data_IF_415653521836
#
_entry.id   IF_415653521836
#
_cell.length_a   1.000
_cell.length_b   1.000
_cell.length_c   1.000
_cell.angle_alpha   90.00
_cell.angle_beta   90.00
_cell.angle_gamma   90.00
#
_symmetry.space_group_name_H-M   'P 1'
#
loop_
_entity.id
_entity.type
_entity.pdbx_description
1 polymer ?
#
# COMPACT_ATOMS: atom_id res chain seq x y z
N UNK A 1 11.94 -27.90 -73.98
CA UNK A 1 13.24 -28.50 -74.04
C UNK A 1 13.72 -28.84 -73.05
N UNK A 2 13.85 -30.06 -72.83
CA UNK A 2 14.83 -31.14 -72.69
C UNK A 2 15.72 -30.80 -71.24
N UNK A 3 15.73 -31.71 -70.02
CA UNK A 3 16.39 -33.33 -69.48
C UNK A 3 17.32 -32.47 -68.76
N UNK A 4 17.41 -33.56 -67.67
CA UNK A 4 17.52 -34.98 -67.31
C UNK A 4 18.26 -34.76 -66.12
N UNK A 5 17.54 -35.99 -65.18
CA UNK A 5 18.02 -37.20 -64.77
C UNK A 5 19.62 -37.32 -63.90
N UNK A 6 19.61 -37.76 -62.68
CA UNK A 6 20.51 -38.77 -62.85
C UNK A 6 20.28 -38.84 -60.56
N UNK A 7 19.87 -39.80 -60.21
CA UNK A 7 19.85 -40.88 -59.78
C UNK A 7 21.09 -41.69 -59.16
N UNK A 8 21.20 -42.23 -57.93
CA UNK A 8 22.32 -43.45 -57.66
C UNK A 8 22.29 -42.98 -56.08
N UNK A 9 22.39 -43.50 -55.31
CA UNK A 9 21.94 -44.99 -54.72
C UNK A 9 22.97 -45.18 -53.13
N UNK A 10 21.46 -45.65 -52.52
CA UNK A 10 22.28 -46.72 -50.93
C UNK A 10 23.83 -46.93 -49.97
N UNK A 11 23.26 -46.72 -49.05
CA UNK A 11 23.78 -47.70 -48.00
C UNK A 11 23.05 -47.91 -46.83
N UNK A 12 23.27 -49.23 -46.96
CA UNK A 12 21.76 -49.50 -45.22
C UNK A 12 23.27 -49.58 -44.21
N UNK A 13 22.80 -49.04 -42.61
CA UNK A 13 23.54 -50.00 -42.04
C UNK A 13 22.63 -49.88 -40.83
N UNK A 14 21.86 -51.26 -40.47
CA UNK A 14 21.16 -50.93 -39.09
C UNK A 14 22.44 -51.36 -38.03
N UNK A 15 22.00 -50.86 -36.72
CA UNK A 15 22.21 -51.91 -35.45
C UNK A 15 21.08 -51.62 -34.56
N UNK A 16 20.40 -52.75 -34.31
CA UNK A 16 19.59 -53.26 -33.05
C UNK A 16 20.10 -53.17 -31.80
N UNK A 17 19.65 -52.33 -31.24
CA UNK A 17 19.92 -52.26 -29.75
C UNK A 17 18.47 -51.89 -28.84
N UNK A 18 17.94 -53.12 -28.31
CA UNK A 18 17.24 -53.49 -27.64
C UNK A 18 17.65 -53.10 -26.22
N UNK A 19 16.88 -52.47 -25.85
CA UNK A 19 16.83 -52.41 -24.05
C UNK A 19 15.82 -52.07 -23.32
N UNK A 20 15.41 -53.17 -22.71
CA UNK A 20 13.61 -52.95 -22.10
C UNK A 20 13.30 -52.02 -21.30
N UNK A 21 12.16 -52.38 -21.34
CA UNK A 21 10.83 -51.66 -20.65
C UNK A 21 10.88 -52.41 -18.97
N UNK A 22 11.33 -51.62 -17.68
CA UNK A 22 10.74 -51.73 -17.03
C UNK A 22 9.45 -50.88 -15.92
N UNK A 23 8.54 -51.74 -16.18
CA UNK A 23 7.76 -50.85 -15.31
C UNK A 23 7.59 -51.40 -13.84
N UNK A 24 8.08 -50.00 -13.06
CA UNK A 24 7.39 -49.82 -12.05
C UNK A 24 6.94 -48.69 -11.51
N UNK A 25 5.33 -49.66 -11.32
CA UNK A 25 4.44 -49.21 -10.35
C UNK A 25 4.64 -48.75 -8.96
N UNK A 26 4.75 -47.37 -8.86
CA UNK A 26 4.73 -47.22 -6.97
C UNK A 26 3.50 -46.91 -7.25
N UNK A 27 2.89 -47.29 -6.12
CA UNK A 27 1.28 -46.68 -5.61
C UNK A 27 2.33 -45.31 -4.80
N UNK A 28 1.41 -43.89 -4.79
CA UNK A 28 1.45 -42.56 -4.43
C UNK A 28 0.25 -42.65 -3.72
N UNK A 29 0.51 -43.47 -2.24
CA UNK A 29 -0.86 -42.78 -0.94
C UNK A 29 0.61 -41.74 -0.43
N UNK A 30 0.54 -40.67 -0.82
CA UNK A 30 1.32 -39.67 0.56
C UNK A 30 -0.09 -37.92 -0.02
N UNK A 31 -0.76 -38.31 1.05
CA UNK A 31 -1.31 -36.78 0.85
C UNK A 31 -0.70 -35.60 2.02
N UNK A 32 0.60 -35.40 1.57
CA UNK A 32 0.88 -34.55 1.99
C UNK A 32 0.06 -33.32 1.83
N UNK A 33 -0.55 -32.55 2.39
CA UNK A 33 -1.03 -30.81 2.48
C UNK A 33 0.55 -29.93 1.94
N UNK A 34 1.06 -29.84 1.48
CA UNK A 34 2.10 -28.96 1.52
C UNK A 34 1.32 -27.61 1.30
N UNK A 35 1.49 -26.78 2.46
CA UNK A 35 1.41 -25.60 2.67
C UNK A 35 2.34 -24.83 1.94
N UNK A 36 2.01 -24.66 0.53
CA UNK A 36 2.95 -23.32 0.01
C UNK A 36 2.40 -21.98 0.97
N UNK A 37 3.38 -21.97 1.40
CA UNK A 37 3.15 -20.56 1.54
C UNK A 37 3.54 -19.83 0.38
N UNK A 38 3.14 -19.16 -0.30
CA UNK A 38 3.70 -18.23 -1.57
C UNK A 38 4.40 -17.56 -0.61
N UNK A 39 5.98 -17.49 -0.92
CA UNK A 39 6.57 -16.46 -0.53
C UNK A 39 6.78 -15.50 -1.95
N UNK A 40 5.43 -14.50 -1.57
CA UNK A 40 5.37 -13.48 -2.66
C UNK A 40 7.12 -12.67 -2.75
N UNK A 41 7.79 -12.54 -3.80
CA UNK A 41 9.02 -11.84 -3.78
C UNK A 41 8.40 -10.60 -3.99
N UNK A 42 8.79 -9.69 -2.74
CA UNK A 42 8.63 -8.29 -3.44
C UNK A 42 8.94 -7.85 -4.50
N UNK A 43 9.57 -8.26 -5.10
CA UNK A 43 10.38 -8.10 -6.66
C UNK A 43 8.60 -7.96 -7.84
N UNK A 44 8.17 -9.15 -7.22
CA UNK A 44 6.76 -9.47 -8.32
C UNK A 44 5.97 -8.06 -8.24
N UNK A 45 5.44 -7.92 -7.09
CA UNK A 45 5.01 -6.64 -6.43
C UNK A 45 4.83 -5.58 -7.13
N UNK A 46 6.35 -4.95 -7.91
CA UNK A 46 6.50 -3.97 -8.57
C UNK A 46 6.30 -4.00 -9.75
N UNK A 47 5.57 -5.66 -10.27
CA UNK A 47 4.89 -6.09 -11.46
C UNK A 47 4.00 -4.66 -12.13
N UNK A 48 4.78 -3.88 -13.85
CA UNK A 48 3.96 -3.37 -13.92
C UNK A 48 2.45 -3.56 -14.63
N UNK A 49 1.57 -4.10 -14.27
CA UNK A 49 0.35 -4.67 -13.83
C UNK A 49 -0.07 -4.21 -12.57
N UNK A 50 -1.34 -4.43 -12.63
CA UNK A 50 -2.53 -3.82 -11.53
C UNK A 50 -3.42 -5.15 -11.05
N UNK A 51 -3.43 -5.21 -10.34
CA UNK A 51 -3.66 -6.51 -9.64
C UNK A 51 -4.90 -6.90 -10.17
N UNK A 52 -4.97 -8.38 -10.09
CA UNK A 52 -6.24 -9.30 -9.71
C UNK A 52 -6.99 -9.38 -8.63
N UNK A 53 -8.46 -9.93 -8.50
CA UNK A 53 -8.91 -9.82 -7.27
C UNK A 53 -8.46 -10.91 -6.90
N UNK A 54 -7.95 -12.11 -7.16
CA UNK A 54 -7.68 -12.78 -6.35
C UNK A 54 -5.73 -13.44 -5.70
N UNK A 55 -5.27 -11.81 -7.01
CA UNK A 55 -3.82 -11.47 -5.78
C UNK A 55 -3.87 -10.58 -4.75
N UNK A 56 -4.88 -9.41 -5.17
CA UNK A 56 -5.40 -8.81 -3.99
C UNK A 56 -5.85 -9.56 -2.51
N UNK A 57 -6.87 -10.38 -2.87
CA UNK A 57 -7.56 -11.26 -1.66
C UNK A 57 -6.23 -12.35 -0.84
N UNK A 58 -5.39 -12.55 -1.59
CA UNK A 58 -3.95 -12.93 -0.84
C UNK A 58 -3.28 -12.72 -0.21
N UNK A 59 -3.33 -10.96 -0.56
CA UNK A 59 -2.22 -10.23 0.25
C UNK A 59 -2.59 -10.57 1.82
N UNK A 60 -1.71 -10.42 2.86
CA UNK A 60 -1.88 -9.89 4.30
C UNK A 60 -1.56 -8.43 4.34
N UNK A 61 -2.30 -8.18 5.87
CA UNK A 61 -2.06 -6.59 5.92
C UNK A 61 -0.53 -6.39 6.25
N UNK A 62 0.28 -7.27 6.70
CA UNK A 62 1.76 -7.32 6.71
C UNK A 62 2.29 -7.47 5.46
N UNK A 63 2.22 -8.25 4.96
CA UNK A 63 3.06 -8.16 3.06
C UNK A 63 2.43 -6.61 2.69
N UNK A 64 1.80 -6.25 2.75
CA UNK A 64 1.07 -4.93 2.42
C UNK A 64 2.10 -3.48 3.27
N UNK A 65 2.22 -3.88 4.40
CA UNK A 65 3.36 -2.86 5.09
C UNK A 65 4.51 -2.55 4.66
N UNK A 66 5.05 -4.16 4.22
CA UNK A 66 6.14 -4.52 3.94
C UNK A 66 6.50 -3.87 2.07
N UNK A 67 5.46 -4.10 1.69
CA UNK A 67 5.31 -3.42 0.15
C UNK A 67 5.60 -1.93 0.40
N UNK A 68 4.81 -1.31 1.30
CA UNK A 68 4.81 0.59 1.25
C UNK A 68 6.11 0.71 2.21
N UNK A 69 6.53 -0.14 2.96
CA UNK A 69 7.88 0.25 3.63
C UNK A 69 9.05 0.57 2.84
N UNK A 70 9.06 -0.98 1.42
CA UNK A 70 10.31 -0.96 0.61
C UNK A 70 9.75 -0.10 -0.71
N UNK A 71 9.13 0.30 -0.86
CA UNK A 71 8.07 1.70 -2.14
C UNK A 71 8.81 2.88 -0.99
N UNK A 72 8.92 3.30 0.09
CA UNK A 72 9.50 4.89 0.99
C UNK A 72 10.94 4.81 0.44
N UNK A 73 11.62 3.35 0.80
CA UNK A 73 13.05 2.84 0.50
C UNK A 73 13.41 3.34 -0.36
N UNK A 74 12.60 3.22 -1.88
CA UNK A 74 12.99 3.30 -3.49
C UNK A 74 12.72 4.65 -3.58
N UNK A 75 11.62 5.24 -3.31
CA UNK A 75 11.48 6.86 -3.19
C UNK A 75 12.63 7.57 -2.60
N UNK A 76 12.80 7.40 -1.38
CA UNK A 76 14.09 7.97 -0.66
C UNK A 76 15.46 7.71 -1.51
N UNK A 77 16.13 6.55 -2.29
CA UNK A 77 17.03 6.51 -2.73
C UNK A 77 16.98 6.71 -4.23
N UNK A 78 15.69 7.41 -4.42
CA UNK A 78 15.52 8.05 -5.88
C UNK A 78 15.66 6.79 -7.14
N UNK A 79 14.93 5.41 -6.59
CA UNK A 79 15.08 4.40 -7.94
C UNK A 79 14.01 4.69 -7.76
N UNK A 80 14.05 4.77 -9.77
CA UNK A 80 13.04 5.11 -10.93
C UNK A 80 12.64 3.97 -11.01
N UNK A 81 11.13 3.71 -10.50
CA UNK A 81 10.21 2.91 -11.60
C UNK A 81 9.99 3.29 -13.03
N UNK A 82 10.10 2.59 -14.17
CA UNK A 82 9.40 3.02 -15.06
C UNK A 82 7.80 2.36 -14.90
N UNK A 83 6.86 3.22 -15.04
CA UNK A 83 5.76 3.21 -14.94
C UNK A 83 5.28 2.97 -16.31
N UNK A 84 4.57 1.84 -16.47
CA UNK A 84 3.91 1.65 -18.12
C UNK A 84 2.57 2.38 -17.97
N UNK A 85 2.55 3.81 -17.42
CA UNK A 85 1.23 4.31 -17.04
C UNK A 85 -0.24 3.85 -18.25
N UNK A 86 0.06 4.18 -19.33
CA UNK A 86 -0.93 3.73 -20.56
C UNK A 86 -1.52 2.31 -20.54
N UNK A 87 -0.48 1.42 -20.25
CA UNK A 87 -1.01 -0.14 -19.79
C UNK A 87 -2.14 0.01 -18.83
N UNK A 88 -1.20 0.44 -17.18
CA UNK A 88 -1.79 0.56 -15.77
C UNK A 88 -3.75 1.16 -16.16
N UNK A 89 -3.43 2.03 -17.01
CA UNK A 89 -4.73 2.79 -17.24
C UNK A 89 -5.92 1.86 -18.32
N UNK A 90 -5.32 1.78 -18.95
CA UNK A 90 -5.97 0.37 -19.69
C UNK A 90 -6.74 -1.40 -18.49
N UNK A 91 -5.52 -1.37 -17.89
CA UNK A 91 -6.02 -2.91 -16.87
C UNK A 91 -6.93 -2.15 -15.92
N UNK A 92 -6.49 -1.30 -15.68
CA UNK A 92 -7.77 -0.88 -14.55
C UNK A 92 -8.70 -0.16 -14.93
N UNK A 93 -9.35 0.28 -16.39
CA UNK A 93 -10.15 0.84 -16.22
C UNK A 93 -11.84 -0.21 -16.04
N UNK A 94 -11.91 -1.36 -15.86
CA UNK A 94 -12.69 -2.31 -16.19
C UNK A 94 -12.89 -2.88 -14.94
N UNK A 95 -11.75 -2.58 -13.39
CA UNK A 95 -12.39 -2.65 -12.28
C UNK A 95 -10.97 -2.51 -11.57
N UNK A 96 -10.54 -2.34 -10.10
CA UNK A 96 -9.38 -1.50 -9.23
C UNK A 96 -9.15 -2.56 -7.98
N UNK A 97 -8.27 -2.98 -7.49
CA UNK A 97 -7.65 -4.01 -6.16
C UNK A 97 -6.55 -3.48 -5.46
N UNK A 98 -6.78 -2.36 -4.83
CA UNK A 98 -6.00 -1.23 -4.39
C UNK A 98 -5.07 -2.24 -3.18
N UNK A 99 -4.66 -2.16 -2.84
CA UNK A 99 -3.50 -3.13 -1.78
C UNK A 99 -4.30 -1.86 -0.41
N UNK A 100 -3.79 -0.67 -0.23
CA UNK A 100 -4.40 -0.16 1.04
C UNK A 100 -4.81 0.95 0.42
N UNK A 101 -5.57 1.82 1.60
CA UNK A 101 -5.95 2.96 1.91
C UNK A 101 -5.16 3.79 2.57
N UNK A 102 -4.56 5.22 1.87
CA UNK A 102 -3.64 6.32 2.58
C UNK A 102 -4.93 7.31 2.89
N UNK A 103 -4.95 7.77 4.32
CA UNK A 103 -5.84 9.08 4.78
C UNK A 103 -4.21 10.02 4.84
N UNK A 104 -3.95 11.28 4.15
CA UNK A 104 -2.80 11.82 4.00
C UNK A 104 -3.43 13.48 4.20
N UNK A 105 -3.00 14.37 4.04
CA UNK A 105 -2.91 15.68 4.06
C UNK A 105 -3.21 16.44 2.61
N UNK A 106 -3.96 17.48 2.66
CA UNK A 106 -4.12 18.34 1.50
C UNK A 106 -2.72 18.71 1.11
N UNK A 107 -1.87 18.75 1.44
CA UNK A 107 -0.20 19.26 1.30
C UNK A 107 0.18 18.40 0.17
N UNK A 108 0.45 19.46 -0.93
CA UNK A 108 1.07 19.60 -2.44
C UNK A 108 2.58 18.92 -2.14
N UNK A 109 3.48 19.14 -0.99
CA UNK A 109 4.37 18.34 -0.90
C UNK A 109 4.55 16.32 -0.44
N UNK A 110 3.39 16.46 -0.75
CA UNK A 110 3.18 14.87 0.18
C UNK A 110 2.75 14.04 -1.49
N UNK A 111 3.09 13.55 -2.20
CA UNK A 111 2.22 13.23 -3.50
C UNK A 111 2.29 11.43 -2.90
N UNK A 112 1.59 11.10 -2.18
CA UNK A 112 1.51 9.69 -1.80
C UNK A 112 1.61 8.66 -2.55
N UNK A 113 1.27 8.86 -3.83
CA UNK A 113 1.83 7.40 -4.37
C UNK A 113 3.02 7.35 -5.30
N UNK A 114 3.59 8.70 -5.19
CA UNK A 114 5.49 8.23 -5.10
C UNK A 114 5.79 8.05 -4.09
N UNK A 115 5.64 8.72 -2.77
CA UNK A 115 6.38 8.04 -1.67
C UNK A 115 6.18 7.25 -0.97
N UNK A 116 5.31 6.37 -1.55
CA UNK A 116 4.85 4.58 -1.61
C UNK A 116 5.49 3.98 -2.83
N UNK A 117 6.23 4.83 -4.49
CA UNK A 117 6.73 4.15 -5.08
C UNK A 117 5.39 3.54 -6.00
N UNK A 118 3.73 3.91 -5.28
CA UNK A 118 3.12 2.59 -6.06
C UNK A 118 2.75 3.25 -7.49
N UNK A 119 1.62 2.53 -8.35
CA UNK A 119 1.25 3.01 -9.64
C UNK A 119 -0.26 3.26 -9.83
N UNK A 120 -0.81 3.51 -10.82
CA UNK A 120 -2.27 3.65 -11.02
C UNK A 120 -3.06 2.51 -10.25
N UNK A 121 -3.65 2.19 -9.46
CA UNK A 121 -4.82 1.13 -9.25
C UNK A 121 -4.13 0.72 -8.02
N UNK A 122 -3.21 0.90 -7.46
CA UNK A 122 -1.94 0.29 -6.56
C UNK A 122 -2.61 0.53 -5.14
N UNK A 123 -3.09 1.82 -4.86
CA UNK A 123 -3.91 2.65 -3.84
C UNK A 123 -4.75 3.61 -3.85
N UNK A 124 -5.63 3.25 -2.89
CA UNK A 124 -6.83 4.74 -2.45
C UNK A 124 -6.10 5.39 -1.83
N UNK A 125 -6.10 7.17 -2.15
CA UNK A 125 -5.85 7.77 -1.33
C UNK A 125 -6.72 8.72 -1.22
N UNK A 126 -6.93 9.30 0.01
CA UNK A 126 -8.48 10.01 0.64
C UNK A 126 -7.24 11.25 1.54
N UNK A 127 -7.60 12.79 1.12
CA UNK A 127 -6.94 13.91 1.48
C UNK A 127 -7.78 14.84 1.79
N UNK A 128 -7.21 15.46 3.03
CA UNK A 128 -8.10 16.41 3.49
C UNK A 128 -7.09 17.52 4.67
N UNK A 129 -7.16 18.31 4.69
CA UNK A 129 -6.21 19.45 5.47
C UNK A 129 -6.28 18.68 7.10
N UNK A 130 -5.09 18.22 7.46
CA UNK A 130 -4.26 17.76 8.92
C UNK A 130 -4.41 16.36 8.97
N UNK A 131 -4.87 15.78 7.55
CA UNK A 131 -5.54 13.86 8.02
C UNK A 131 -6.76 13.61 8.90
N UNK A 132 -7.33 14.58 8.97
CA UNK A 132 -8.82 14.59 10.10
C UNK A 132 -9.70 12.97 9.85
N UNK A 133 -10.32 12.61 10.50
CA UNK A 133 -11.36 12.25 10.21
C UNK A 133 -12.57 12.14 10.45
N UNK A 134 -13.49 12.31 9.89
CA UNK A 134 -14.94 12.76 9.49
C UNK A 134 -15.85 11.88 8.59
N UNK A 135 -17.22 11.98 9.47
CA UNK A 135 -18.06 10.95 8.56
C UNK A 135 -17.58 10.44 6.75
N UNK A 136 -17.34 11.06 5.91
CA UNK A 136 -17.00 10.96 4.93
C UNK A 136 -15.53 10.15 4.49
N UNK A 137 -14.67 11.10 5.54
CA UNK A 137 -13.38 9.93 5.49
C UNK A 137 -13.94 8.61 5.70
N UNK A 138 -14.53 8.63 7.13
CA UNK A 138 -14.79 7.00 7.74
C UNK A 138 -15.62 6.13 6.31
N UNK A 139 -16.72 6.95 5.74
CA UNK A 139 -17.07 5.90 5.03
C UNK A 139 -16.23 5.48 3.58
N UNK A 140 -15.63 6.28 3.40
CA UNK A 140 -14.60 6.08 1.89
C UNK A 140 -13.47 4.98 2.57
N UNK A 141 -13.20 4.83 4.12
CA UNK A 141 -11.72 3.93 4.40
C UNK A 141 -13.01 2.35 4.29
N UNK A 142 -14.51 2.74 4.98
CA UNK A 142 -14.83 1.48 5.20
C UNK A 142 -15.11 0.66 3.75
N UNK A 143 -15.32 1.76 2.55
CA UNK A 143 -15.99 1.36 1.31
C UNK A 143 -14.31 0.89 0.89
N UNK A 144 -13.36 1.71 1.30
CA UNK A 144 -11.83 1.22 0.38
C UNK A 144 -11.65 -0.51 1.17
N UNK A 145 -12.15 -0.90 2.37
CA UNK A 145 -11.39 -1.74 3.19
C UNK A 145 -12.58 -3.59 2.82
N UNK A 146 -14.04 -2.98 3.55
CA UNK A 146 -14.56 -3.43 3.36
C UNK A 146 -15.48 -4.34 1.84
N UNK A 147 -15.97 -2.72 0.93
CA UNK A 147 -16.01 -3.33 -0.25
C UNK A 147 -15.04 -3.67 -1.16
N UNK A 148 -13.96 -3.00 -1.54
CA UNK A 148 -12.83 -3.06 -2.69
C UNK A 148 -11.57 -3.96 -2.04
N UNK A 149 -11.60 -4.45 -1.01
CA UNK A 149 -11.01 -5.31 -0.53
C UNK A 149 -9.03 -5.11 -0.03
N UNK A 150 -9.16 -3.53 0.29
CA UNK A 150 -8.12 -3.24 0.91
C UNK A 150 -7.59 -3.32 2.10
N UNK A 151 -6.14 -4.26 2.48
CA UNK A 151 -5.83 -4.57 3.87
C UNK A 151 -5.44 -4.04 4.76
N UNK A 152 -4.79 -2.47 4.01
CA UNK A 152 -4.24 -1.67 4.98
C UNK A 152 -4.86 -0.10 5.10
N UNK A 153 -4.96 0.59 6.39
CA UNK A 153 -5.28 1.40 6.41
C UNK A 153 -3.60 2.38 6.91
N UNK A 154 -3.35 3.57 6.34
CA UNK A 154 -2.25 4.46 6.93
C UNK A 154 -2.85 5.84 6.79
N UNK A 155 -2.71 6.20 7.94
CA UNK A 155 -2.76 7.61 8.44
C UNK A 155 -1.24 8.13 8.57
N UNK A 156 -1.62 9.13 7.32
CA UNK A 156 0.06 9.85 6.54
C UNK A 156 0.17 11.10 7.26
N UNK A 157 0.46 11.33 8.29
CA UNK A 157 0.82 12.71 8.92
C UNK A 157 2.16 13.49 7.94
N UNK A 158 2.42 14.39 8.20
CA UNK A 158 3.66 15.46 7.72
C UNK A 158 4.46 16.20 8.44
N UNK A 159 5.51 16.50 8.45
CA UNK A 159 6.18 17.65 9.06
C UNK A 159 5.97 19.18 8.76
N UNK A 160 5.67 20.30 9.95
CA UNK A 160 5.61 21.58 9.06
C UNK A 160 4.03 21.59 9.10
N UNK A 161 3.09 20.54 8.89
CA UNK A 161 1.55 20.33 8.69
C UNK A 161 1.37 22.51 8.89
N UNK A 162 0.51 22.82 8.04
CA UNK A 162 0.12 24.01 7.95
C UNK A 162 -1.53 23.88 8.79
N UNK A 163 -1.93 22.89 8.96
CA UNK A 163 -3.48 22.43 9.45
C UNK A 163 -3.31 22.44 11.03
N UNK A 164 -2.24 21.72 11.62
CA UNK A 164 -1.20 21.46 12.75
C UNK A 164 -1.45 22.89 13.33
N UNK A 165 -0.28 23.84 13.00
CA UNK A 165 0.01 25.12 12.89
C UNK A 165 -0.95 26.19 13.21
N UNK A 166 -2.17 25.93 12.50
CA UNK A 166 -2.98 26.94 12.52
C UNK A 166 -4.00 26.24 13.61
N UNK A 167 -4.39 24.89 13.51
CA UNK A 167 -4.81 24.32 15.05
C UNK A 167 -4.00 24.74 16.81
N UNK A 168 -2.94 25.00 16.48
CA UNK A 168 -2.22 25.81 17.54
C UNK A 168 -2.48 27.26 17.60
N UNK A 169 -2.73 27.67 16.62
CA UNK A 169 -2.81 28.88 16.96
C UNK A 169 -3.97 29.63 17.08
N UNK A 170 -4.97 28.52 17.04
CA UNK A 170 -6.68 29.09 17.28
C UNK A 170 -7.06 29.48 16.21
N UNK A 171 -6.65 29.60 14.95
CA UNK A 171 -7.31 30.32 14.07
C UNK A 171 -8.57 30.04 13.80
N UNK A 172 -9.54 31.12 13.28
CA UNK A 172 -10.61 31.56 13.24
C UNK A 172 -10.97 31.54 11.77
N UNK A 173 -11.42 31.17 10.88
CA UNK A 173 -11.70 31.22 9.23
C UNK A 173 -12.91 30.50 8.93
N UNK A 174 -14.04 30.99 8.56
CA UNK A 174 -15.18 30.17 7.65
C UNK A 174 -14.85 28.54 7.87
N UNK A 175 -15.23 28.32 7.04
CA UNK A 175 -15.06 26.17 7.38
C UNK A 175 -14.09 25.69 8.24
N UNK A 176 -12.51 26.65 7.73
CA UNK A 176 -11.30 26.03 8.47
C UNK A 176 -11.61 25.65 9.87
N UNK A 177 -12.35 26.89 10.62
CA UNK A 177 -12.59 26.65 11.64
C UNK A 177 -13.31 25.49 12.24
N UNK A 178 -14.02 25.43 11.50
CA UNK A 178 -15.18 23.45 11.95
C UNK A 178 -14.01 22.43 11.75
N UNK A 179 -13.26 22.56 10.53
CA UNK A 179 -11.96 21.48 10.46
C UNK A 179 -11.31 21.48 11.54
N UNK A 180 -10.38 23.12 11.75
CA UNK A 180 -9.78 22.49 12.76
C UNK A 180 -10.29 22.01 14.16
N UNK A 181 -11.15 22.52 14.48
CA UNK A 181 -11.64 21.75 15.98
C UNK A 181 -11.85 19.85 15.76
N UNK A 182 -11.40 19.38 14.59
CA UNK A 182 -11.16 17.77 14.42
C UNK A 182 -9.74 17.67 15.01
N UNK A 183 -8.55 18.85 14.87
CA UNK A 183 -7.73 18.74 15.14
C UNK A 183 -7.08 18.76 17.00
N UNK A 184 -7.96 19.79 16.99
CA UNK A 184 -7.72 20.46 18.83
C UNK A 184 -7.76 19.98 19.40
N UNK A 185 -8.30 18.08 20.04
CA UNK A 185 -8.12 17.52 20.62
C UNK A 185 -6.61 16.81 20.70
N UNK A 186 -5.97 17.01 19.63
CA UNK A 186 -4.49 16.38 19.71
C UNK A 186 -3.65 17.38 20.47
N UNK A 187 -4.04 18.78 20.75
CA UNK A 187 -3.22 20.03 21.52
C UNK A 187 -3.23 19.25 23.09
N UNK A 188 -4.52 18.56 23.66
CA UNK A 188 -4.62 18.02 25.22
C UNK A 188 -4.54 16.34 25.32
N UNK A 189 -4.11 15.54 24.15
CA UNK A 189 -3.81 14.51 23.85
C UNK A 189 -2.85 13.88 25.46
N UNK A 190 -3.07 12.80 25.87
CA UNK A 190 -2.48 11.80 27.07
C UNK A 190 -0.91 12.09 26.84
N UNK A 191 -0.12 12.87 26.04
CA UNK A 191 1.69 12.62 26.62
C UNK A 191 1.77 14.01 26.50
N UNK A 192 2.11 14.50 27.63
CA UNK A 192 2.57 15.94 27.76
C UNK A 192 3.77 16.37 27.33
N UNK A 193 3.77 17.52 26.37
CA UNK A 193 5.15 18.14 26.00
C UNK A 193 5.68 18.76 26.78
N UNK A 194 6.80 19.16 26.88
CA UNK A 194 7.43 19.92 27.81
C UNK A 194 8.19 20.74 27.09
N UNK A 195 8.10 22.32 27.21
CA UNK A 195 8.51 23.40 26.73
C UNK A 195 7.54 24.41 26.19
N UNK A 196 7.79 25.04 25.64
CA UNK A 196 7.31 26.12 24.87
C UNK A 196 6.39 25.65 23.54
N UNK A 197 5.03 25.59 24.15
CA UNK A 197 4.04 25.24 23.40
C UNK A 197 3.29 26.16 22.04
N UNK A 198 4.10 26.52 21.16
CA UNK A 198 4.09 27.69 20.44
C UNK A 198 4.35 26.99 18.57
N UNK A 199 3.72 27.59 17.57
CA UNK A 199 4.18 26.96 16.07
C UNK A 199 5.39 27.56 15.80
N UNK A 200 5.98 28.37 16.38
CA UNK A 200 7.57 28.54 16.68
C UNK A 200 8.70 27.31 17.50
N UNK A 201 8.04 26.70 17.78
CA UNK A 201 9.00 25.74 18.41
C UNK A 201 8.15 24.11 17.59
N UNK A 202 9.38 24.31 16.97
CA UNK A 202 9.58 22.58 15.90
C UNK A 202 8.94 21.68 16.31
N UNK A 203 9.49 21.32 17.89
CA UNK A 203 9.50 20.11 18.61
C UNK A 203 7.56 19.63 18.65
N UNK A 204 7.53 21.10 19.15
CA UNK A 204 6.19 20.71 19.68
C UNK A 204 5.09 20.85 18.32
N UNK A 205 5.40 21.32 17.35
CA UNK A 205 4.58 21.43 16.58
C UNK A 205 4.65 19.92 15.94
N UNK A 206 6.13 19.37 15.82
CA UNK A 206 5.95 17.77 15.02
C UNK A 206 5.65 16.84 16.17
N UNK A 207 5.89 16.70 17.43
CA UNK A 207 4.59 15.89 18.35
C UNK A 207 3.08 16.20 18.41
N UNK A 208 2.32 17.41 17.62
CA UNK A 208 1.34 17.60 17.86
C UNK A 208 0.86 16.97 16.59
N UNK A 209 1.98 16.44 15.50
CA UNK A 209 1.85 15.92 14.10
C UNK A 209 1.46 15.04 14.46
N UNK A 210 2.61 14.50 14.88
CA UNK A 210 2.56 12.67 16.08
C UNK A 210 1.00 12.78 16.73
N UNK A 211 0.37 13.45 17.85
CA UNK A 211 -0.31 13.12 18.32
C UNK A 211 -1.90 13.04 17.52
N UNK A 212 -1.78 14.15 16.25
CA UNK A 212 -3.05 13.88 15.28
C UNK A 212 -3.37 12.75 14.18
N UNK A 213 -2.00 12.38 14.26
CA UNK A 213 -1.96 10.95 13.96
C UNK A 213 -2.67 9.75 14.50
N UNK A 214 -2.43 9.85 15.62
CA UNK A 214 -2.98 8.92 16.95
C UNK A 214 -4.27 8.80 17.12
N UNK A 215 -4.66 10.46 17.41
CA UNK A 215 -5.86 10.94 16.99
C UNK A 215 -7.36 10.07 16.24
N UNK A 216 -6.70 10.64 14.89
CA UNK A 216 -6.90 9.66 13.85
C UNK A 216 -7.12 8.61 13.53
N UNK A 217 -6.57 7.56 14.09
CA UNK A 217 -6.66 6.20 14.58
C UNK A 217 -7.47 6.08 15.63
N UNK A 218 -7.49 6.83 16.49
CA UNK A 218 -8.92 6.36 17.42
C UNK A 218 -9.86 6.65 17.18
N UNK A 219 -9.99 7.67 16.46
CA UNK A 219 -11.46 7.91 15.69
C UNK A 219 -12.14 6.98 14.88
N UNK A 220 -11.01 6.05 14.29
CA UNK A 220 -11.86 5.22 13.14
C UNK A 220 -11.93 4.00 13.93
N UNK A 221 -11.33 3.84 14.90
CA UNK A 221 -11.68 2.85 15.69
C UNK A 221 -12.90 2.93 16.84
N UNK A 222 -13.10 4.49 16.70
CA UNK A 222 -14.07 4.37 18.03
C UNK A 222 -15.03 4.29 17.19
N UNK A 223 -15.44 4.71 15.72
CA UNK A 223 -16.44 5.23 15.33
C UNK A 223 -16.98 4.51 14.40
N UNK A 224 -15.80 3.55 13.57
CA UNK A 224 -16.23 2.58 12.25
C UNK A 224 -16.08 1.43 13.04
N UNK A 225 -17.69 0.73 13.40
CA UNK A 225 -17.65 -0.52 14.12
C UNK A 225 -17.26 -1.54 13.24
N UNK A 226 -17.37 -1.65 11.83
CA UNK A 226 -17.00 -2.31 10.82
C UNK A 226 -15.53 -2.51 10.68
N UNK A 227 -14.61 -1.56 10.35
CA UNK A 227 -13.17 -0.57 10.65
C UNK A 227 -12.25 -1.75 11.87
N UNK A 228 -12.91 -1.56 12.76
CA UNK A 228 -13.03 -2.28 14.43
C UNK A 228 -13.06 -3.46 14.18
N UNK A 229 -14.16 -4.28 13.94
CA UNK A 229 -14.22 -5.60 13.72
C UNK A 229 -13.25 -5.88 12.50
N UNK A 230 -13.11 -5.87 11.42
CA UNK A 230 -12.47 -6.19 10.53
C UNK A 230 -10.78 -6.18 10.98
N UNK A 231 -10.04 -4.84 11.62
CA UNK A 231 -9.28 -5.53 12.47
C UNK A 231 -8.94 -6.22 13.78
N UNK A 232 -9.94 -6.23 14.14
CA UNK A 232 -10.40 -7.55 15.46
C UNK A 232 -9.98 -9.29 14.91
N UNK A 233 -10.37 -9.05 13.61
CA UNK A 233 -9.99 -10.33 12.67
C UNK A 233 -8.48 -10.61 12.71
N UNK A 234 -8.06 -9.51 11.86
CA UNK A 234 -6.83 -9.65 11.11
C UNK A 234 -6.86 -8.93 9.70
N UNK A 235 -8.30 -8.93 9.18
CA UNK A 235 -8.59 -9.18 7.81
C UNK A 235 -7.90 -7.70 7.66
N UNK A 236 -7.81 -6.91 8.14
CA UNK A 236 -6.85 -5.26 8.28
C UNK A 236 -5.91 -4.89 9.03
N UNK A 237 -5.27 -3.64 8.83
CA UNK A 237 -4.23 -3.28 10.15
C UNK A 237 -4.72 -1.53 9.74
N UNK A 238 -4.68 -0.42 10.93
CA UNK A 238 -4.98 0.27 10.99
C UNK A 238 -3.53 0.98 11.90
N UNK A 239 -1.97 1.66 11.17
CA UNK A 239 -1.56 1.90 11.54
C UNK A 239 -1.21 3.34 10.89
N UNK A 240 -0.24 4.51 11.66
CA UNK A 240 0.31 5.58 11.52
C UNK A 240 1.65 5.93 10.80
N UNK A 241 1.92 6.61 10.31
CA UNK A 241 3.29 7.19 9.43
C UNK A 241 3.08 8.58 9.50
N UNK A 242 4.77 9.03 10.01
CA UNK A 242 4.93 10.51 9.97
C UNK A 242 5.51 10.88 8.50
N UNK A 243 5.34 11.44 7.57
CA UNK A 243 6.57 11.93 6.49
C UNK A 243 7.22 12.72 7.22
N UNK A 244 8.49 12.78 6.81
CA UNK A 244 9.63 13.57 6.97
C UNK A 244 10.00 14.57 5.62
N UNK A 245 9.50 15.84 5.66
CA UNK A 245 9.45 16.68 4.71
C UNK A 245 11.17 16.98 3.89
N UNK A 246 12.14 16.32 4.78
CA UNK A 246 13.67 17.08 4.22
C UNK A 246 14.11 15.70 3.32
N UNK A 247 13.80 14.43 4.05
CA UNK A 247 14.47 13.51 3.23
C UNK A 247 13.24 12.30 2.53
N UNK A 248 11.89 12.87 2.29
CA UNK A 248 10.92 12.11 2.10
C UNK A 248 10.51 10.46 2.69
N UNK A 249 11.12 10.26 4.05
CA UNK A 249 11.33 9.29 5.06
C UNK A 249 9.69 8.79 5.04
N UNK A 250 9.23 7.90 6.00
CA UNK A 250 8.10 8.27 6.38
C UNK A 250 8.27 7.00 7.77
N UNK A 251 8.35 7.61 8.96
CA UNK A 251 8.45 6.99 10.22
C UNK A 251 6.92 6.27 10.48
N UNK A 252 6.83 4.61 10.14
CA UNK A 252 6.04 4.27 10.86
C UNK A 252 5.68 3.88 12.12
N UNK A 253 4.65 4.26 12.42
CA UNK A 253 4.26 4.23 14.18
C UNK A 253 3.14 2.81 14.83
#
# INVERSE_FOLDING_TARGET
MNFSKLVISSLLLAVTGLIACQDKTKSLNNTEKVNETIEIDSSEVLSEKVLTAEQQAALTPDTVLAILKRGNEDFISDALTIRNTSERIREAALGQYPKAVILSCLDSRVPVEDVFHRGIGDLFVARVAGNIVNEDILGSLEYACKVSGSKLIVILGHEHCGAIKAAIDNVKLGNITALLSKIRPALTADTPFQGEKSTKNEAYVHHICLQNVKLSIRNIRDKSPILKEMEAKGEIKIIGGLYKMETGNVEFL
#
